data_IF_034921355462
#
_entry.id   IF_034921355462
#
_cell.length_a   1.000
_cell.length_b   1.000
_cell.length_c   1.000
_cell.angle_alpha   90.00
_cell.angle_beta   90.00
_cell.angle_gamma   90.00
#
_symmetry.space_group_name_H-M   'P 1'
#
loop_
_entity.id
_entity.type
_entity.pdbx_description
1 polymer ?
#
# COMPACT_ATOMS: atom_id res chain seq x y z
N UNK A 1 14.23 -8.59 0.64
CA UNK A 1 13.55 -9.56 0.68
C UNK A 1 12.94 -9.72 1.41
N UNK A 2 13.88 -10.73 2.04
CA UNK A 2 13.26 -11.25 3.91
C UNK A 2 12.83 -10.04 4.75
N UNK A 3 13.42 -8.85 4.44
CA UNK A 3 12.73 -8.17 5.18
C UNK A 3 11.10 -7.31 4.58
N UNK A 4 11.10 -7.11 3.63
CA UNK A 4 9.84 -7.31 3.00
C UNK A 4 8.91 -8.38 2.75
N UNK A 5 8.72 -9.49 3.46
CA UNK A 5 8.33 -10.89 3.55
C UNK A 5 7.61 -10.58 5.18
N UNK A 6 8.74 -10.48 6.10
CA UNK A 6 8.28 -9.98 7.21
C UNK A 6 7.02 -8.35 7.72
N UNK A 7 7.39 -7.51 6.40
CA UNK A 7 5.96 -6.54 6.35
C UNK A 7 4.80 -7.37 5.98
N UNK A 8 4.57 -8.06 5.04
CA UNK A 8 3.65 -8.63 4.40
C UNK A 8 2.85 -9.95 5.52
N UNK A 9 3.79 -10.61 6.58
CA UNK A 9 3.34 -11.45 7.24
C UNK A 9 2.67 -10.61 8.50
N UNK A 10 1.53 -10.09 8.31
CA UNK A 10 0.18 -9.47 9.25
C UNK A 10 -0.36 -9.99 9.95
N UNK A 11 -0.72 -11.28 9.67
CA UNK A 11 -1.52 -12.07 10.34
C UNK A 11 -0.88 -13.04 11.72
N UNK A 12 0.63 -12.80 11.81
CA UNK A 12 1.15 -13.66 13.10
C UNK A 12 1.09 -12.29 14.09
N UNK A 13 0.77 -12.16 15.14
CA UNK A 13 0.81 -11.06 16.60
C UNK A 13 1.88 -10.94 16.95
N UNK A 14 2.89 -12.43 16.72
CA UNK A 14 3.98 -12.09 17.61
C UNK A 14 5.05 -10.97 16.48
N UNK A 15 4.83 -11.79 15.05
CA UNK A 15 6.11 -10.68 14.17
C UNK A 15 5.25 -9.09 14.13
N UNK A 16 4.02 -9.18 14.01
CA UNK A 16 3.40 -7.66 14.21
C UNK A 16 4.00 -6.92 15.48
N UNK A 17 3.87 -7.45 16.91
CA UNK A 17 4.00 -7.00 17.66
C UNK A 17 5.97 -6.67 17.81
N UNK A 18 6.80 -7.82 17.26
CA UNK A 18 8.22 -7.83 17.10
C UNK A 18 8.57 -6.32 16.35
N UNK A 19 8.05 -6.92 15.31
CA UNK A 19 8.48 -5.53 14.22
C UNK A 19 7.70 -3.91 14.58
N UNK A 20 6.59 -3.87 15.03
CA UNK A 20 5.99 -2.64 16.49
C UNK A 20 7.24 -2.11 17.14
N UNK A 21 7.84 -3.26 17.64
CA UNK A 21 9.15 -2.50 18.49
C UNK A 21 10.10 -2.25 18.45
N UNK A 22 10.67 -2.59 17.30
CA UNK A 22 11.78 -2.61 16.11
C UNK A 22 11.84 -1.51 15.41
N UNK A 23 10.57 -0.92 14.90
CA UNK A 23 10.40 0.02 14.12
C UNK A 23 10.37 1.32 15.28
N UNK A 24 9.50 1.26 16.39
CA UNK A 24 9.48 2.08 17.33
C UNK A 24 10.96 2.78 17.66
N UNK A 25 11.72 2.01 18.26
CA UNK A 25 13.18 1.74 18.75
C UNK A 25 14.23 2.17 18.13
N UNK A 26 13.46 2.51 16.41
CA UNK A 26 14.84 2.28 15.46
C UNK A 26 15.77 1.34 15.41
N UNK A 27 15.41 -0.17 15.45
CA UNK A 27 15.92 -1.31 15.92
C UNK A 27 16.96 -1.44 16.70
N UNK A 28 16.69 -1.38 17.56
CA UNK A 28 17.15 -1.25 19.16
C UNK A 28 16.03 -1.68 19.99
N UNK A 29 14.93 -2.56 19.96
CA UNK A 29 14.19 -2.90 20.54
C UNK A 29 14.97 -4.68 21.25
N UNK A 30 15.55 -4.97 20.26
CA UNK A 30 16.57 -6.49 20.75
C UNK A 30 15.33 -7.26 21.02
N UNK A 31 14.44 -7.41 20.17
CA UNK A 31 13.06 -8.22 20.25
C UNK A 31 13.55 -10.20 20.17
N UNK A 32 15.00 -10.36 19.50
CA UNK A 32 15.46 -11.37 19.62
C UNK A 32 15.13 -11.96 17.55
N UNK A 33 14.14 -11.31 17.18
CA UNK A 33 13.23 -11.68 16.27
C UNK A 33 14.17 -11.12 14.75
N UNK A 34 15.26 -11.19 14.51
CA UNK A 34 16.01 -11.28 13.11
C UNK A 34 15.43 -10.56 12.05
N UNK A 35 14.25 -11.09 11.44
CA UNK A 35 13.23 -11.27 10.77
C UNK A 35 12.65 -10.07 10.87
N UNK A 36 11.78 -9.56 12.35
CA UNK A 36 11.42 -8.35 12.19
C UNK A 36 12.32 -7.44 12.75
N UNK A 37 14.06 -7.52 13.01
CA UNK A 37 14.80 -6.56 12.63
C UNK A 37 14.85 -5.90 11.62
N UNK A 38 14.97 -6.81 10.51
CA UNK A 38 15.20 -6.46 9.16
C UNK A 38 13.98 -5.57 8.47
N UNK A 39 12.15 -6.11 9.48
CA UNK A 39 11.55 -5.45 8.25
C UNK A 39 11.72 -3.81 8.54
N UNK A 40 12.15 -3.90 10.11
CA UNK A 40 12.18 -2.59 10.70
C UNK A 40 13.49 -1.84 9.99
N UNK A 41 14.22 -2.29 9.83
CA UNK A 41 15.77 -1.70 8.98
C UNK A 41 15.37 -0.98 7.71
N UNK A 42 14.73 -2.20 6.84
CA UNK A 42 13.89 -1.54 5.71
C UNK A 42 13.01 -0.65 5.11
N UNK A 43 11.49 -0.85 6.71
CA UNK A 43 10.56 -0.08 6.51
C UNK A 43 11.26 2.11 6.96
N UNK A 44 11.88 1.80 7.70
CA UNK A 44 13.23 2.84 8.77
C UNK A 44 13.65 3.81 7.03
N UNK A 45 14.64 2.92 6.33
CA UNK A 45 15.04 3.31 5.01
C UNK A 45 14.58 3.59 3.76
N UNK A 46 13.22 3.08 3.73
CA UNK A 46 12.23 3.45 2.83
C UNK A 46 11.28 4.86 2.98
N UNK A 47 11.15 4.99 4.00
CA UNK A 47 10.30 6.31 5.02
C UNK A 47 11.44 7.34 5.08
N UNK A 48 12.47 7.28 5.32
CA UNK A 48 13.24 7.82 5.24
C UNK A 48 14.00 8.68 3.93
N UNK A 49 14.00 7.90 2.65
CA UNK A 49 13.95 7.88 1.61
C UNK A 49 13.13 9.10 1.11
N UNK A 50 11.58 8.32 0.94
CA UNK A 50 10.50 9.11 0.47
C UNK A 50 10.32 10.74 1.45
N UNK A 51 10.83 10.44 2.93
CA UNK A 51 10.78 11.98 3.49
C UNK A 51 11.73 13.11 2.88
N UNK A 52 13.19 12.58 2.71
CA UNK A 52 14.18 13.15 2.18
C UNK A 52 13.81 13.30 0.40
N UNK A 53 13.04 12.84 -0.19
CA UNK A 53 12.74 12.77 -1.73
C UNK A 53 11.68 13.85 -1.49
N UNK A 54 10.51 14.12 -0.54
CA UNK A 54 9.71 15.08 -0.19
C UNK A 54 10.04 16.86 0.07
N UNK A 55 10.97 16.30 1.02
CA UNK A 55 11.90 17.48 1.14
C UNK A 55 12.60 18.22 0.03
N UNK A 56 12.91 17.30 -0.89
CA UNK A 56 13.67 18.09 -1.59
C UNK A 56 12.88 18.61 -3.32
N UNK A 57 11.64 18.11 -3.01
CA UNK A 57 10.74 18.55 -3.74
C UNK A 57 10.03 20.09 -3.48
N UNK A 58 10.19 20.28 -2.07
CA UNK A 58 9.91 21.45 -1.43
C UNK A 58 8.72 21.22 -0.15
N UNK A 59 8.89 19.76 0.43
CA UNK A 59 8.36 19.79 1.42
C UNK A 59 9.35 19.78 2.62
N UNK A 60 8.31 20.20 3.76
CA UNK A 60 9.11 20.42 5.19
C UNK A 60 8.73 19.54 6.00
N UNK A 61 8.82 18.55 6.23
CA UNK A 61 8.55 17.03 7.10
C UNK A 61 9.71 16.76 8.16
N UNK A 62 9.77 17.10 9.01
CA UNK A 62 10.73 16.67 9.87
C UNK A 62 11.03 15.49 10.24
N UNK A 63 12.08 14.73 10.62
CA UNK A 63 12.65 13.76 11.42
C UNK A 63 12.36 13.53 12.69
N UNK A 64 11.75 12.21 12.87
CA UNK A 64 11.51 11.65 14.15
C UNK A 64 12.73 10.80 14.95
N UNK A 65 12.94 11.10 16.27
CA UNK A 65 13.87 10.89 17.35
C UNK A 65 13.08 8.96 17.06
N UNK A 66 11.96 8.79 16.93
CA UNK A 66 11.42 7.64 17.86
C UNK A 66 9.99 7.26 16.91
N UNK A 67 9.70 5.87 17.10
CA UNK A 67 8.29 6.01 16.90
C UNK A 67 7.74 5.89 15.61
N UNK A 68 8.55 5.68 14.34
CA UNK A 68 8.23 5.61 12.90
C UNK A 68 7.43 4.79 12.46
N UNK A 69 5.89 4.96 13.46
CA UNK A 69 4.64 4.12 12.75
C UNK A 69 3.78 4.88 12.46
N UNK A 70 2.94 4.94 11.16
CA UNK A 70 1.84 5.55 11.23
C UNK A 70 0.52 5.43 12.05
N UNK A 71 0.18 6.27 11.76
CA UNK A 71 -0.87 6.49 13.26
C UNK A 71 -2.50 6.05 12.29
N UNK A 72 -3.09 5.60 12.19
CA UNK A 72 -4.33 4.94 11.67
C UNK A 72 -5.56 5.59 12.84
N UNK A 73 -6.77 5.86 12.49
CA UNK A 73 -7.90 6.14 13.43
C UNK A 73 -8.84 5.39 13.09
N UNK A 74 -9.70 4.86 13.73
CA UNK A 74 -11.08 4.77 13.28
C UNK A 74 -11.92 5.85 14.02
N UNK A 75 -12.13 6.91 13.33
CA UNK A 75 -13.38 7.96 13.65
C UNK A 75 -14.56 7.76 14.48
N UNK A 76 -15.15 6.57 13.98
CA UNK A 76 -16.22 5.65 14.98
C UNK A 76 -16.22 5.13 16.13
N UNK A 77 -15.57 4.46 16.15
CA UNK A 77 -14.95 3.69 17.84
C UNK A 77 -14.56 5.08 18.48
N UNK A 78 -13.52 6.24 18.23
CA UNK A 78 -13.34 7.44 18.49
C UNK A 78 -14.32 8.28 19.44
N UNK A 79 -15.21 8.74 18.05
CA UNK A 79 -16.32 8.84 18.38
C UNK A 79 -17.87 8.81 19.54
N UNK A 80 -17.61 6.90 19.58
CA UNK A 80 -18.26 6.51 20.22
C UNK A 80 -17.47 6.16 21.83
N UNK A 81 -16.29 6.17 22.04
CA UNK A 81 -15.37 5.93 23.00
C UNK A 81 -16.08 7.85 24.09
N UNK A 82 -16.39 8.45 23.40
CA UNK A 82 -16.76 9.96 23.69
C UNK A 82 -15.40 10.35 24.25
N UNK A 83 -15.30 11.94 24.32
CA UNK A 83 -13.78 12.65 24.23
C UNK A 83 -13.50 12.51 25.85
N UNK A 84 -14.02 12.41 26.67
CA UNK A 84 -13.13 12.46 28.18
C UNK A 84 -12.49 11.35 28.35
N UNK A 85 -13.31 10.15 27.97
CA UNK A 85 -13.21 8.66 28.44
C UNK A 85 -11.77 8.40 27.52
N UNK A 86 -12.29 8.52 25.79
CA UNK A 86 -10.69 8.09 24.99
C UNK A 86 -9.65 8.71 25.04
N UNK A 87 -9.70 10.52 25.99
CA UNK A 87 -8.87 11.02 26.36
C UNK A 87 -7.92 10.32 28.02
N UNK A 88 -8.64 10.10 28.71
CA UNK A 88 -8.16 9.32 29.59
C UNK A 88 -7.60 7.99 29.47
N UNK A 89 -7.87 7.03 28.67
CA UNK A 89 -7.64 5.80 27.92
C UNK A 89 -6.25 6.28 27.16
N UNK A 90 -5.73 7.36 26.56
CA UNK A 90 -4.91 7.53 25.91
C UNK A 90 -3.45 8.20 26.51
N UNK A 91 -4.11 9.14 27.67
CA UNK A 91 -3.01 9.74 28.47
C UNK A 91 -1.95 9.03 29.12
N UNK A 92 -2.46 7.46 29.89
CA UNK A 92 -1.12 6.62 30.02
C UNK A 92 -0.33 5.96 29.39
N UNK A 93 -0.50 5.85 27.92
CA UNK A 93 0.22 5.72 26.37
C UNK A 93 1.04 7.01 26.36
N UNK A 94 1.16 8.27 26.66
CA UNK A 94 2.22 9.08 26.01
C UNK A 94 3.40 9.01 26.32
N UNK A 95 4.23 8.97 25.62
CA UNK A 95 5.32 10.32 26.23
C UNK A 95 5.40 11.52 27.00
N UNK A 96 5.38 11.37 27.88
CA UNK A 96 5.18 12.74 28.44
C UNK A 96 6.30 13.91 28.54
N UNK A 97 7.39 13.34 27.95
CA UNK A 97 8.34 14.83 27.80
C UNK A 97 8.29 15.11 26.72
N UNK A 98 7.37 14.53 25.68
CA UNK A 98 7.17 15.38 24.17
C UNK A 98 6.20 16.69 24.24
N UNK A 99 5.54 16.80 25.86
CA UNK A 99 4.64 17.89 25.93
C UNK A 99 5.07 18.81 26.71
N UNK A 100 5.49 19.97 26.26
CA UNK A 100 6.19 21.00 26.95
C UNK A 100 5.13 22.62 26.62
N UNK A 101 5.47 23.51 27.43
CA UNK A 101 4.95 24.66 27.08
C UNK A 101 5.88 25.24 26.21
N UNK A 102 5.85 26.46 25.51
CA UNK A 102 7.09 27.38 25.01
C UNK A 102 8.03 27.59 25.66
N UNK A 103 8.02 27.33 27.39
CA UNK A 103 9.22 27.78 28.45
C UNK A 103 9.86 26.57 28.46
N UNK A 104 9.57 25.52 27.33
CA UNK A 104 9.85 24.26 27.76
C UNK A 104 9.94 23.78 29.16
N UNK A 105 8.89 23.84 29.64
CA UNK A 105 8.52 23.11 30.93
C UNK A 105 7.65 22.04 30.75
N UNK A 106 7.21 20.87 31.10
CA UNK A 106 6.31 19.80 31.16
C UNK A 106 4.81 20.35 31.20
N UNK A 107 4.12 20.19 30.62
CA UNK A 107 2.51 20.23 31.14
C UNK A 107 1.89 19.47 32.06
N UNK A 108 1.28 19.83 32.53
CA UNK A 108 0.64 18.96 33.61
C UNK A 108 -0.74 18.26 32.60
N UNK A 109 -1.10 17.09 33.72
CA UNK A 109 -1.78 15.95 33.15
C UNK A 109 -3.32 16.88 32.49
N UNK A 110 -3.57 18.08 33.13
CA UNK A 110 -4.98 18.63 32.97
C UNK A 110 -4.86 18.94 31.36
N UNK A 111 -3.25 19.92 31.75
CA UNK A 111 -2.93 20.24 29.62
C UNK A 111 -2.90 19.86 28.75
N UNK A 112 -2.68 18.28 29.26
CA UNK A 112 -2.05 17.34 28.39
C UNK A 112 -3.79 16.01 27.76
N UNK A 113 -4.64 16.30 28.67
CA UNK A 113 -6.39 15.71 28.62
C UNK A 113 -6.89 17.31 27.69
N UNK A 114 -6.30 18.43 27.65
CA UNK A 114 -7.21 19.33 26.86
C UNK A 114 -6.11 19.39 25.50
N UNK A 115 -5.24 18.94 25.29
CA UNK A 115 -4.17 18.69 23.95
C UNK A 115 -5.03 17.39 23.53
N UNK A 116 -5.15 15.94 24.44
CA UNK A 116 -6.10 14.91 23.83
C UNK A 116 -7.20 15.51 23.27
N UNK A 117 -8.02 15.98 24.26
CA UNK A 117 -9.31 16.62 23.90
C UNK A 117 -9.74 17.10 21.90
N UNK A 118 -8.79 18.21 22.03
CA UNK A 118 -8.57 18.91 20.63
C UNK A 118 -8.33 18.04 19.48
N UNK A 119 -6.84 16.90 19.80
CA UNK A 119 -6.83 15.56 18.78
C UNK A 119 -8.21 14.59 18.61
N UNK A 120 -9.09 14.43 20.06
CA UNK A 120 -10.30 13.80 19.54
C UNK A 120 -11.12 14.71 18.99
N UNK A 121 -11.65 15.68 19.29
CA UNK A 121 -12.23 16.37 17.90
C UNK A 121 -11.97 16.42 16.21
N UNK A 122 -9.89 16.77 16.04
CA UNK A 122 -9.99 16.70 15.40
C UNK A 122 -10.00 15.11 14.50
N UNK A 123 -9.81 14.16 15.50
CA UNK A 123 -9.85 12.71 14.78
C UNK A 123 -11.80 12.30 14.26
N UNK A 124 -12.40 12.42 15.32
CA UNK A 124 -13.82 12.31 15.20
C UNK A 124 -14.32 12.81 14.17
N UNK A 125 -14.09 14.35 13.84
CA UNK A 125 -14.76 14.79 12.81
C UNK A 125 -13.80 15.13 11.15
N UNK A 126 -12.91 14.05 11.39
CA UNK A 126 -12.23 13.99 10.40
C UNK A 126 -11.04 15.23 9.86
N UNK A 127 -10.91 16.07 10.77
CA UNK A 127 -10.20 17.64 10.35
C UNK A 127 -10.98 18.40 10.30
N UNK A 128 -12.82 18.50 10.05
CA UNK A 128 -13.34 19.16 9.48
C UNK A 128 -13.59 20.40 10.81
N UNK A 129 -13.00 20.37 11.87
CA UNK A 129 -13.27 21.38 13.07
C UNK A 129 -12.07 22.58 12.42
N UNK A 130 -10.89 22.40 12.23
CA UNK A 130 -9.99 22.84 11.81
C UNK A 130 -10.55 23.57 10.32
N UNK A 131 -11.48 23.37 9.51
CA UNK A 131 -11.76 23.91 8.36
C UNK A 131 -12.32 25.42 8.55
N UNK A 132 -12.27 25.78 9.65
CA UNK A 132 -12.84 27.88 9.70
C UNK A 132 -12.10 28.84 8.70
N UNK A 133 -13.48 29.10 8.13
CA UNK A 133 -13.59 29.93 7.08
C UNK A 133 -12.77 31.62 7.82
N UNK A 134 -11.36 31.54 6.71
CA UNK A 134 -10.36 32.57 7.04
C UNK A 134 -8.86 31.93 7.64
N UNK A 135 -9.16 30.97 8.02
CA UNK A 135 -7.61 30.56 8.69
C UNK A 135 -7.00 29.59 7.78
N UNK A 136 -7.13 29.95 6.81
CA UNK A 136 -6.21 29.49 5.23
C UNK A 136 -5.55 30.47 4.68
N UNK A 137 -4.30 31.00 5.77
CA UNK A 137 -2.80 31.30 5.50
C UNK A 137 -2.03 30.33 5.78
N UNK A 138 -1.77 29.66 4.57
CA UNK A 138 -0.12 29.23 3.88
C UNK A 138 -0.09 27.41 4.45
N UNK A 139 -1.07 27.19 5.23
CA UNK A 139 -0.94 25.50 5.82
C UNK A 139 -1.35 24.80 4.64
N UNK A 140 -2.22 25.35 3.74
CA UNK A 140 -2.77 23.96 3.02
C UNK A 140 -1.97 23.92 1.48
N UNK A 141 -0.96 24.10 1.57
CA UNK A 141 0.15 23.22 0.46
C UNK A 141 0.31 21.90 0.45
N UNK A 142 0.24 21.37 -0.37
CA UNK A 142 0.71 20.22 -0.06
C UNK A 142 1.71 19.89 0.63
N UNK A 143 2.73 20.42 0.23
CA UNK A 143 4.49 20.24 -0.02
C UNK A 143 4.21 20.70 1.97
N UNK A 144 3.23 21.33 2.76
CA UNK A 144 3.27 21.48 4.37
C UNK A 144 2.60 20.09 4.49
N UNK A 145 1.95 19.16 4.52
CA UNK A 145 1.57 18.05 4.49
C UNK A 145 2.74 17.60 5.77
N UNK A 146 2.56 17.25 7.08
CA UNK A 146 3.15 16.44 7.88
C UNK A 146 4.54 17.62 8.42
N UNK A 147 4.78 18.62 7.71
CA UNK A 147 5.30 19.76 8.91
C UNK A 147 4.78 20.04 10.37
N UNK A 148 3.29 19.94 10.29
CA UNK A 148 2.96 19.97 11.50
C UNK A 148 3.29 18.50 12.49
N UNK A 149 3.53 18.66 13.79
CA UNK A 149 4.25 17.97 15.08
C UNK A 149 2.91 17.00 15.42
N UNK A 150 3.31 15.66 15.33
CA UNK A 150 2.16 14.53 15.65
C UNK A 150 1.67 15.31 17.24
N UNK A 151 0.38 14.91 17.22
CA UNK A 151 -0.28 15.55 18.90
C UNK A 151 -0.13 14.35 19.73
N UNK A 152 0.01 12.96 18.99
CA UNK A 152 -0.04 11.76 20.15
C UNK A 152 1.01 11.37 19.45
N UNK A 153 2.05 11.22 20.82
CA UNK A 153 3.47 11.11 20.92
C UNK A 153 3.60 9.27 22.11
N UNK A 154 3.31 8.46 21.92
CA UNK A 154 3.25 7.22 22.06
C UNK A 154 4.69 6.74 23.52
N UNK A 155 4.74 6.38 23.96
CA UNK A 155 6.03 5.91 25.28
C UNK A 155 6.71 5.05 24.80
N UNK A 156 5.99 3.83 24.23
CA UNK A 156 6.95 2.75 23.65
C UNK A 156 5.51 2.20 22.49
N UNK A 157 6.51 1.11 21.71
CA UNK A 157 5.75 0.11 21.07
C UNK A 157 4.66 -0.52 21.11
N UNK A 158 4.68 -0.79 22.71
CA UNK A 158 3.46 -1.33 23.05
C UNK A 158 2.45 -0.72 23.48
N UNK A 159 2.32 0.32 23.67
CA UNK A 159 1.29 2.02 23.77
C UNK A 159 0.78 1.93 22.76
N UNK A 160 1.26 2.27 21.61
CA UNK A 160 1.11 2.38 20.33
C UNK A 160 0.15 1.25 19.14
N UNK A 161 0.93 0.03 19.98
CA UNK A 161 -0.26 -1.48 19.52
C UNK A 161 -1.52 -1.60 20.18
N UNK A 162 -1.31 -1.35 21.52
CA UNK A 162 -2.26 -0.94 22.53
C UNK A 162 -3.71 0.16 21.90
N UNK A 163 -3.04 1.17 21.78
CA UNK A 163 -3.92 2.29 20.77
C UNK A 163 -4.75 1.73 19.57
N UNK A 164 -3.46 1.00 18.38
CA UNK A 164 -3.63 0.53 17.24
C UNK A 164 -4.98 -0.98 17.19
N UNK A 165 -4.95 -1.17 18.44
CA UNK A 165 -6.27 -2.65 18.54
C UNK A 165 -7.50 -2.14 19.11
N UNK A 166 -7.20 -0.97 20.01
CA UNK A 166 -8.42 0.01 20.89
C UNK A 166 -9.21 1.00 19.79
N UNK A 167 -8.28 2.12 18.62
CA UNK A 167 -8.84 2.68 18.20
C UNK A 167 -8.26 3.23 16.74
N UNK A 168 -7.54 2.14 16.08
CA UNK A 168 -7.11 1.86 15.02
C UNK A 168 -7.86 1.04 13.81
N UNK A 169 -7.69 1.47 13.03
CA UNK A 169 -7.96 1.04 11.44
C UNK A 169 -7.42 0.33 10.42
N UNK A 170 -7.76 -0.89 10.11
CA UNK A 170 -7.80 -2.51 10.16
C UNK A 170 -5.94 -2.74 10.60
N UNK A 171 -5.13 -3.34 10.03
CA UNK A 171 -3.74 -3.72 10.37
C UNK A 171 -2.83 -2.95 10.75
N UNK A 172 -1.52 -2.94 10.97
CA UNK A 172 -0.57 -2.03 11.25
C UNK A 172 0.05 -2.41 9.91
N UNK A 173 -0.13 -3.26 9.55
CA UNK A 173 0.17 -3.52 7.89
C UNK A 173 -0.42 -2.62 6.97
N UNK A 174 -1.72 -3.06 6.84
CA UNK A 174 -2.74 -1.68 5.94
C UNK A 174 -2.28 -0.08 6.77
N UNK A 175 -1.92 0.40 7.56
CA UNK A 175 -1.31 1.17 8.01
C UNK A 175 0.27 2.02 7.24
N UNK A 176 0.71 1.13 7.54
CA UNK A 176 2.37 1.05 6.73
C UNK A 176 2.02 1.35 5.30
N UNK A 177 0.95 0.21 4.54
CA UNK A 177 1.49 0.34 3.17
C UNK A 177 0.42 1.76 2.45
N UNK A 178 -0.58 2.06 3.41
CA UNK A 178 -1.41 3.34 3.05
C UNK A 178 -0.31 4.60 3.13
N UNK A 179 -0.14 4.44 4.14
CA UNK A 179 1.32 6.03 4.53
C UNK A 179 2.30 5.99 3.58
N UNK A 180 2.64 4.62 2.71
CA UNK A 180 3.68 4.72 1.53
C UNK A 180 3.38 5.10 0.19
N UNK A 181 1.81 4.38 0.31
CA UNK A 181 0.66 5.17 -1.15
C UNK A 181 0.22 6.39 -0.84
N UNK A 182 0.15 7.06 0.63
CA UNK A 182 -0.45 8.62 0.36
C UNK A 182 1.45 9.15 0.12
N UNK A 183 2.40 8.74 1.03
CA UNK A 183 3.29 9.99 0.57
C UNK A 183 3.65 9.45 -0.60
N UNK A 184 3.80 8.20 -1.49
CA UNK A 184 4.22 8.40 -2.81
C UNK A 184 3.37 9.38 -3.70
N UNK A 185 2.11 9.65 -3.16
CA UNK A 185 0.88 10.42 -4.14
C UNK A 185 1.04 11.92 -4.24
N UNK A 186 1.97 12.08 -3.03
CA UNK A 186 2.16 13.15 -2.23
C UNK A 186 3.56 14.23 -3.09
N UNK A 187 5.23 13.44 -2.60
CA UNK A 187 5.85 13.15 -3.43
C UNK A 187 5.70 13.27 -4.79
N UNK A 188 4.91 12.20 -6.02
CA UNK A 188 4.70 12.70 -7.51
C UNK A 188 3.81 14.16 -7.98
N UNK A 189 3.09 14.28 -6.84
CA UNK A 189 1.98 15.77 -7.09
C UNK A 189 3.11 17.07 -6.36
N UNK A 190 4.17 16.77 -5.71
CA UNK A 190 4.93 18.08 -5.31
C UNK A 190 6.02 18.07 -6.40
N UNK A 191 6.32 17.25 -6.94
CA UNK A 191 7.50 16.97 -7.96
C UNK A 191 7.46 17.54 -9.31
N UNK A 192 5.60 17.07 -9.88
CA UNK A 192 5.46 17.12 -10.45
C UNK A 192 4.65 18.97 -10.95
N UNK A 193 4.06 19.50 -9.82
CA UNK A 193 3.22 20.73 -10.00
C UNK A 193 3.76 21.49 -9.34
N UNK A 194 4.44 21.47 -7.92
CA UNK A 194 5.30 22.25 -7.21
C UNK A 194 4.50 22.20 -6.18
N UNK A 195 4.79 22.82 -4.82
CA UNK A 195 4.54 22.81 -3.42
C UNK A 195 2.59 22.72 -3.26
N UNK A 196 2.30 23.61 -4.26
CA UNK A 196 0.90 23.43 -3.98
C UNK A 196 0.12 23.25 -5.27
N UNK A 197 0.37 21.87 -5.79
CA UNK A 197 -0.40 21.16 -6.49
C UNK A 197 -2.06 21.74 -6.90
N UNK A 198 -2.60 21.94 -6.17
CA UNK A 198 -4.32 22.68 -6.40
C UNK A 198 -4.27 23.59 -6.80
N UNK A 199 -3.45 24.55 -6.45
CA UNK A 199 -2.94 26.03 -6.42
C UNK A 199 -3.07 25.96 -8.22
N UNK A 200 -2.07 25.47 -8.15
CA UNK A 200 -1.33 25.40 -9.75
C UNK A 200 -2.63 24.70 -10.96
N UNK A 201 -3.08 23.74 -10.18
CA UNK A 201 -4.04 22.90 -11.47
C UNK A 201 -5.07 23.93 -11.29
N UNK A 202 -5.83 24.63 -10.08
CA UNK A 202 -6.88 26.13 -10.65
C UNK A 202 -6.24 26.97 -11.90
N UNK A 203 -5.21 27.34 -11.32
CA UNK A 203 -4.27 28.17 -12.38
C UNK A 203 -4.43 27.77 -13.54
N UNK A 204 -4.07 26.47 -13.84
CA UNK A 204 -4.05 25.85 -15.46
C UNK A 204 -5.68 26.12 -15.91
N UNK A 205 -6.54 25.74 -15.04
CA UNK A 205 -7.92 25.76 -15.43
C UNK A 205 -8.66 27.27 -15.72
N UNK A 206 -8.46 28.00 -15.33
CA UNK A 206 -8.64 29.46 -15.07
C UNK A 206 -8.09 30.20 -15.99
N UNK A 207 -6.51 29.81 -16.88
CA UNK A 207 -5.94 30.58 -17.88
C UNK A 207 -6.35 29.87 -18.85
N UNK A 208 -6.73 28.41 -19.16
CA UNK A 208 -7.90 27.70 -20.36
C UNK A 208 -9.19 28.28 -20.60
N UNK A 209 -10.08 28.66 -19.08
CA UNK A 209 -10.88 29.39 -19.04
C UNK A 209 -10.85 30.54 -19.86
N UNK A 210 -9.98 31.73 -19.64
CA UNK A 210 -9.44 32.78 -20.11
C UNK A 210 -9.77 32.85 -21.85
N UNK A 211 -7.88 31.72 -21.96
CA UNK A 211 -8.39 31.34 -23.49
C UNK A 211 -9.56 30.88 -24.50
N UNK A 212 -10.01 30.24 -24.12
CA UNK A 212 -11.32 29.89 -24.76
C UNK A 212 -12.53 31.19 -24.55
N UNK A 213 -12.38 31.62 -23.56
CA UNK A 213 -13.37 33.19 -23.95
C UNK A 213 -13.02 33.80 -24.96
N UNK A 214 -11.25 34.59 -24.58
CA UNK A 214 -10.91 35.13 -25.85
C UNK A 214 -11.48 34.37 -26.96
N UNK A 215 -11.69 33.00 -27.18
CA UNK A 215 -12.21 32.84 -28.82
C UNK A 215 -13.71 32.16 -28.87
N UNK A 216 -14.87 33.32 -28.09
CA UNK A 216 -16.00 33.15 -27.96
C UNK A 216 -16.26 31.93 -27.44
N UNK A 217 -15.39 30.95 -26.74
CA UNK A 217 -16.20 29.50 -26.82
C UNK A 217 -16.74 29.24 -24.47
N UNK A 218 -16.92 30.28 -24.44
CA UNK A 218 -17.64 30.44 -22.84
C UNK A 218 -18.54 29.18 -22.77
N UNK A 219 -19.48 28.91 -23.09
CA UNK A 219 -20.39 27.89 -23.34
C UNK A 219 -19.71 26.80 -23.47
N UNK A 220 -18.70 26.62 -24.08
CA UNK A 220 -18.83 25.08 -23.77
C UNK A 220 -17.67 24.92 -22.53
N UNK A 221 -16.51 25.99 -22.01
CA UNK A 221 -15.53 25.60 -20.90
C UNK A 221 -15.96 25.05 -20.10
N UNK A 222 -17.43 25.07 -19.00
CA UNK A 222 -17.98 24.18 -18.30
C UNK A 222 -17.81 23.15 -18.33
N UNK A 223 -18.30 22.18 -19.72
CA UNK A 223 -18.40 20.92 -20.06
C UNK A 223 -16.82 20.18 -20.43
N UNK A 224 -16.64 20.76 -21.51
CA UNK A 224 -14.93 20.38 -21.61
C UNK A 224 -14.05 20.70 -20.37
N UNK A 225 -13.97 20.97 -19.07
CA UNK A 225 -12.90 21.15 -17.93
C UNK A 225 -14.50 19.91 -16.94
N UNK A 226 -15.19 19.89 -17.32
CA UNK A 226 -15.85 18.48 -16.33
C UNK A 226 -15.07 17.36 -16.15
N UNK A 227 -14.59 16.97 -17.38
CA UNK A 227 -13.68 15.75 -17.35
C UNK A 227 -12.07 15.96 -16.91
N UNK A 228 -11.85 16.66 -17.03
CA UNK A 228 -10.12 16.79 -16.33
C UNK A 228 -10.46 17.38 -15.41
N UNK A 229 -11.19 18.10 -14.33
CA UNK A 229 -11.31 18.22 -13.23
C UNK A 229 -11.92 17.21 -12.47
N UNK A 230 -12.47 16.25 -12.86
CA UNK A 230 -12.97 14.41 -12.23
C UNK A 230 -11.52 13.83 -11.92
N UNK A 231 -10.90 13.38 -13.41
CA UNK A 231 -9.48 13.29 -13.14
C UNK A 231 -8.71 13.62 -12.38
N UNK A 232 -8.61 15.27 -12.39
CA UNK A 232 -7.58 15.66 -10.90
C UNK A 232 -8.27 15.39 -9.65
N UNK A 233 -9.62 15.64 -9.63
CA UNK A 233 -10.10 15.30 -8.25
C UNK A 233 -9.31 13.82 -7.71
N UNK A 234 -9.52 12.46 -8.51
CA UNK A 234 -9.04 11.30 -8.38
C UNK A 234 -7.51 11.28 -8.19
N UNK A 235 -7.10 12.15 -9.13
CA UNK A 235 -5.51 11.54 -8.53
C UNK A 235 -4.84 12.72 -7.67
N UNK A 236 -5.22 13.65 -7.15
CA UNK A 236 -5.37 14.46 -5.75
C UNK A 236 -5.67 13.61 -4.86
N UNK A 237 -6.56 12.87 -5.13
CA UNK A 237 -7.25 12.20 -3.65
C UNK A 237 -7.97 12.96 -3.07
N UNK A 238 -9.09 14.02 -3.66
CA UNK A 238 -9.81 15.17 -3.43
C UNK A 238 -11.22 14.12 -3.41
N UNK A 239 -11.56 13.44 -4.05
CA UNK A 239 -12.75 12.27 -4.84
C UNK A 239 -12.75 11.29 -3.58
N UNK A 240 -11.92 10.99 -2.78
CA UNK A 240 -11.67 10.37 -1.50
C UNK A 240 -12.45 11.02 -0.23
N UNK A 241 -11.99 12.25 -0.30
CA UNK A 241 -12.76 12.97 0.95
C UNK A 241 -13.84 12.81 0.79
N UNK A 242 -14.92 12.88 1.46
CA UNK A 242 -16.22 12.88 1.85
C UNK A 242 -16.84 13.83 2.53
N UNK A 243 -17.88 14.81 2.08
CA UNK A 243 -18.58 15.79 1.93
C UNK A 243 -19.65 15.68 3.58
N UNK A 244 -19.67 14.35 3.68
CA UNK A 244 -20.65 14.14 4.78
C UNK A 244 -20.01 12.97 4.88
N UNK A 245 -19.71 12.25 6.52
CA UNK A 245 -19.08 10.92 6.36
C UNK A 245 -20.23 9.75 6.48
N UNK A 246 -21.54 10.47 7.00
CA UNK A 246 -22.43 9.53 7.44
C UNK A 246 -23.56 9.42 6.20
N UNK A 247 -23.56 9.88 4.96
CA UNK A 247 -23.76 9.51 4.03
C UNK A 247 -22.94 8.62 2.84
N UNK A 248 -21.48 9.23 2.88
CA UNK A 248 -20.74 8.59 2.64
C UNK A 248 -20.34 7.35 2.80
N UNK A 249 -20.52 6.92 4.63
CA UNK A 249 -20.71 5.44 4.88
C UNK A 249 -21.88 4.57 4.74
N UNK A 250 -22.90 5.49 4.32
CA UNK A 250 -24.17 4.49 3.91
C UNK A 250 -24.09 4.05 2.20
N UNK A 251 -23.29 5.14 1.57
CA UNK A 251 -23.49 4.62 0.01
C UNK A 251 -21.56 3.48 0.10
N UNK A 252 -21.20 3.88 1.47
CA UNK A 252 -20.65 2.33 1.08
C UNK A 252 -20.95 1.46 1.33
N UNK A 253 -21.76 1.24 1.84
CA UNK A 253 -22.49 -0.03 2.17
C UNK A 253 -23.21 -0.26 1.64
N UNK A 254 -23.78 0.35 0.65
CA UNK A 254 -24.32 -0.11 -0.63
C UNK A 254 -23.29 -0.45 -1.83
N UNK A 255 -22.34 0.30 -1.55
CA UNK A 255 -21.61 -0.47 -2.92
C UNK A 255 -21.02 -1.62 -2.71
N UNK A 256 -20.83 -2.07 -1.19
CA UNK A 256 -20.38 -3.08 -0.72
C UNK A 256 -21.60 -4.34 -0.80
N UNK A 257 -22.32 -4.15 -0.63
CA UNK A 257 -23.69 -5.18 -1.12
C UNK A 257 -24.17 -5.39 -2.50
N UNK A 258 -23.75 -4.24 -3.41
CA UNK A 258 -23.69 -4.09 -4.55
C UNK A 258 -22.50 -5.26 -5.33
N UNK A 259 -20.90 -5.13 -4.18
CA UNK A 259 -19.78 -5.62 -5.06
C UNK A 259 -19.82 -7.18 -4.71
N UNK A 260 -20.71 -7.55 -3.68
CA UNK A 260 -21.03 -8.69 -3.26
C UNK A 260 -21.71 -9.29 -3.88
N UNK A 261 -22.99 -8.92 -4.74
CA UNK A 261 -23.94 -9.35 -5.53
C UNK A 261 -23.51 -9.90 -7.15
N UNK A 262 -22.66 -8.76 -7.21
CA UNK A 262 -21.32 -8.90 -8.50
C UNK A 262 -20.82 -9.97 -8.70
N UNK A 263 -19.85 -10.07 -7.53
CA UNK A 263 -19.00 -11.16 -7.24
C UNK A 263 -18.83 -12.49 -7.40
N UNK A 264 -20.43 -12.74 -7.32
CA UNK A 264 -21.44 -14.48 -7.06
C UNK A 264 -20.97 -14.57 -8.78
N UNK A 265 -21.30 -13.74 -9.59
CA UNK A 265 -21.23 -13.83 -10.57
C UNK A 265 -19.50 -14.29 -11.76
N UNK A 266 -18.64 -13.25 -10.95
CA UNK A 266 -17.51 -13.51 -11.37
C UNK A 266 -16.53 -14.58 -11.44
N UNK A 267 -17.14 -15.27 -10.23
CA UNK A 267 -16.49 -16.57 -9.50
C UNK A 267 -16.73 -18.06 -10.92
N UNK A 268 -18.38 -17.76 -11.18
CA UNK A 268 -18.36 -18.85 -12.35
C UNK A 268 -17.55 -18.36 -13.45
N UNK A 269 -17.37 -17.02 -14.09
CA UNK A 269 -16.51 -16.76 -15.18
C UNK A 269 -15.46 -17.23 -14.56
N UNK A 270 -14.05 -17.05 -13.59
CA UNK A 270 -13.32 -17.12 -13.39
C UNK A 270 -12.75 -18.89 -14.02
N UNK A 271 -13.46 -19.55 -14.21
CA UNK A 271 -13.62 -21.26 -14.50
C UNK A 271 -12.69 -20.67 -16.08
N UNK A 272 -13.14 -19.94 -16.87
CA UNK A 272 -12.57 -19.50 -18.21
C UNK A 272 -11.19 -19.39 -18.17
N UNK A 273 -10.54 -18.76 -17.01
CA UNK A 273 -9.54 -18.89 -17.15
C UNK A 273 -8.35 -19.86 -17.30
N UNK A 274 -8.70 -21.30 -16.73
CA UNK A 274 -8.01 -22.18 -17.37
C UNK A 274 -8.09 -22.35 -18.66
N UNK A 275 -9.17 -21.86 -19.39
CA UNK A 275 -8.67 -22.21 -20.82
C UNK A 275 -7.61 -21.05 -21.43
N UNK A 276 -7.68 -19.80 -20.91
CA UNK A 276 -6.50 -18.59 -21.27
C UNK A 276 -5.13 -19.15 -20.60
N UNK A 277 -5.23 -19.97 -19.59
CA UNK A 277 -4.04 -20.84 -18.75
C UNK A 277 -3.42 -21.98 -19.76
N UNK A 278 -4.01 -22.42 -20.03
CA UNK A 278 -3.71 -23.90 -21.43
C UNK A 278 -3.93 -23.33 -22.46
N UNK A 279 -4.12 -22.61 -23.10
CA UNK A 279 -3.22 -21.39 -24.20
C UNK A 279 -2.09 -20.96 -24.42
N UNK A 280 -1.96 -20.29 -22.94
CA UNK A 280 -0.40 -19.95 -22.87
C UNK A 280 0.41 -20.91 -22.51
N UNK A 281 -0.17 -21.99 -21.89
CA UNK A 281 0.86 -23.02 -21.80
C UNK A 281 0.99 -23.82 -23.11
N UNK A 282 0.12 -23.57 -23.99
CA UNK A 282 0.69 -24.66 -25.41
C UNK A 282 1.57 -23.80 -26.29
N UNK A 283 1.17 -22.22 -26.08
CA UNK A 283 1.92 -21.19 -27.03
C UNK A 283 3.74 -21.21 -26.46
N UNK A 284 3.74 -21.53 -25.32
CA UNK A 284 5.11 -21.51 -24.34
C UNK A 284 5.26 -23.08 -25.16
N UNK A 285 4.76 -24.08 -25.61
CA UNK A 285 5.17 -25.13 -25.58
C UNK A 285 5.88 -26.00 -24.59
N UNK A 286 5.34 -25.31 -23.50
CA UNK A 286 5.22 -26.33 -22.43
C UNK A 286 4.87 -27.78 -22.07
N UNK A 287 4.50 -28.69 -21.03
CA UNK A 287 3.89 -30.22 -21.29
C UNK A 287 2.66 -29.98 -20.15
N UNK A 288 1.21 -29.76 -21.07
CA UNK A 288 0.49 -29.67 -20.55
C UNK A 288 0.11 -30.42 -19.07
N UNK A 289 0.80 -31.42 -18.88
CA UNK A 289 0.61 -32.26 -17.84
C UNK A 289 1.55 -32.12 -16.65
N UNK A 290 2.19 -31.47 -16.77
CA UNK A 290 2.69 -30.72 -15.70
C UNK A 290 2.20 -28.84 -15.14
N UNK A 291 1.91 -28.59 -16.34
CA UNK A 291 1.42 -27.15 -16.46
C UNK A 291 0.02 -27.86 -15.51
N UNK A 292 -0.85 -28.67 -15.54
CA UNK A 292 -1.92 -28.90 -14.40
C UNK A 292 -1.51 -29.67 -13.41
N UNK A 293 -0.64 -30.14 -13.33
CA UNK A 293 -0.21 -30.63 -12.03
C UNK A 293 0.46 -29.67 -10.92
N UNK A 294 1.16 -28.58 -11.60
CA UNK A 294 1.94 -27.24 -11.19
C UNK A 294 0.43 -26.17 -10.65
N UNK A 295 -0.56 -26.75 -10.99
CA UNK A 295 -1.92 -25.53 -10.99
C UNK A 295 -2.27 -26.46 -9.15
N UNK A 296 -2.34 -27.61 -9.09
CA UNK A 296 -2.98 -28.65 -7.94
C UNK A 296 -1.53 -28.62 -7.11
N UNK A 297 -0.38 -28.30 -7.44
CA UNK A 297 1.03 -28.02 -6.75
C UNK A 297 0.75 -26.52 -6.19
N UNK A 298 0.57 -25.38 -6.76
CA UNK A 298 0.56 -24.21 -6.36
C UNK A 298 -0.72 -23.98 -5.07
N UNK A 299 -1.63 -24.82 -5.03
CA UNK A 299 -2.22 -24.29 -4.12
C UNK A 299 -1.48 -24.94 -1.92
N UNK A 300 -0.64 -25.53 -2.28
CA UNK A 300 0.11 -25.67 -1.12
C UNK A 300 0.81 -24.37 -0.44
N UNK A 301 0.80 -24.67 0.42
CA UNK A 301 1.67 -23.65 1.43
C UNK A 301 3.19 -23.36 1.09
N UNK A 302 3.78 -24.90 1.06
CA UNK A 302 4.36 -24.90 0.51
C UNK A 302 5.51 -24.17 -0.98
N UNK A 303 4.28 -24.23 -1.81
CA UNK A 303 4.70 -23.45 -3.60
C UNK A 303 4.25 -22.06 -2.82
N UNK A 304 4.19 -21.36 -1.97
CA UNK A 304 3.92 -20.44 -1.68
C UNK A 304 4.79 -19.63 -1.20
N UNK A 305 5.43 -20.41 0.12
CA UNK A 305 6.75 -19.57 0.63
C UNK A 305 7.47 -19.70 -0.28
N UNK A 306 7.96 -21.04 -1.15
CA UNK A 306 8.71 -21.20 -2.09
C UNK A 306 8.83 -20.03 -3.35
N UNK A 307 7.49 -19.49 -3.88
CA UNK A 307 7.34 -18.50 -4.75
C UNK A 307 7.45 -16.93 -3.98
N UNK A 308 7.40 -16.81 -2.93
CA UNK A 308 7.50 -15.57 -2.02
C UNK A 308 9.12 -15.78 -1.65
N UNK A 309 9.53 -16.13 -1.19
CA UNK A 309 11.14 -16.08 -1.07
C UNK A 309 12.05 -16.17 -2.52
N UNK A 310 11.47 -16.52 -3.64
CA UNK A 310 12.00 -15.59 -4.69
C UNK A 310 11.36 -14.70 -5.64
N UNK A 311 10.97 -13.98 -4.99
CA UNK A 311 10.35 -12.93 -5.92
C UNK A 311 9.06 -12.62 -6.83
N UNK A 312 8.46 -13.71 -6.86
CA UNK A 312 7.39 -14.05 -7.51
C UNK A 312 6.10 -13.27 -7.91
N UNK A 313 5.71 -12.93 -6.19
CA UNK A 313 4.59 -12.36 -5.75
C UNK A 313 4.47 -10.57 -5.83
N UNK A 314 5.82 -10.11 -6.04
CA UNK A 314 5.28 -8.79 -6.01
C UNK A 314 4.47 -8.03 -6.72
N UNK A 315 4.15 -8.63 -8.14
CA UNK A 315 3.60 -7.91 -9.24
C UNK A 315 1.96 -8.49 -8.24
N UNK A 316 1.28 -9.15 -7.95
CA UNK A 316 -0.04 -9.16 -7.23
C UNK A 316 -0.19 -8.23 -6.23
N UNK A 317 1.26 -8.23 -5.20
CA UNK A 317 1.46 -7.38 -4.00
C UNK A 317 1.42 -5.80 -4.50
N UNK A 318 1.91 -5.39 -6.06
CA UNK A 318 1.85 -3.89 -6.26
C UNK A 318 0.30 -3.56 -6.53
N UNK A 319 -0.05 -4.43 -6.87
CA UNK A 319 -1.91 -4.56 -8.02
C UNK A 319 -2.87 -4.43 -6.23
N UNK A 320 -2.90 -5.24 -5.63
CA UNK A 320 -2.94 -4.93 -3.99
C UNK A 320 -2.62 -3.87 -3.41
N UNK A 321 -1.83 -3.05 -3.29
CA UNK A 321 -0.80 -2.39 -3.06
C UNK A 321 -1.65 -0.63 -3.41
N UNK A 322 -1.86 -1.09 -4.91
CA UNK A 322 -2.92 0.02 -6.00
C UNK A 322 -3.97 -0.14 -5.17
N UNK A 323 -4.37 -0.43 -4.94
CA UNK A 323 -6.25 -1.44 -4.37
C UNK A 323 -6.44 -0.58 -3.50
N UNK A 324 -5.52 -0.81 -2.30
CA UNK A 324 -5.95 -0.34 -0.72
C UNK A 324 -5.18 0.80 -0.32
N UNK A 325 -4.29 1.68 -1.59
CA UNK A 325 -4.40 2.75 -1.23
C UNK A 325 -5.46 4.04 -2.13
N UNK A 326 -5.89 3.02 -2.49
CA UNK A 326 -6.83 4.13 -3.48
C UNK A 326 -8.13 3.96 -2.68
N UNK A 327 -8.87 2.70 -1.71
CA UNK A 327 -9.74 2.58 -1.19
C UNK A 327 -9.91 2.40 0.49
N UNK A 328 -10.49 3.34 1.35
CA UNK A 328 -10.13 2.96 2.79
C UNK A 328 -11.84 1.94 3.21
N UNK A 329 -11.81 0.58 1.82
CA UNK A 329 -12.60 -0.24 2.08
C UNK A 329 -12.90 -1.52 3.81
N UNK A 330 -11.93 -0.72 4.82
CA UNK A 330 -11.82 -1.46 5.68
C UNK A 330 -12.68 -0.95 6.85
N UNK A 331 -13.05 0.41 6.56
CA UNK A 331 -13.38 1.16 7.76
C UNK A 331 -14.52 0.85 8.66
N UNK A 332 -15.11 0.13 7.81
CA UNK A 332 -16.95 -0.07 8.16
C UNK A 332 -17.15 -1.91 8.47
N UNK A 333 -18.26 -2.17 9.01
CA UNK A 333 -18.48 -4.18 9.05
C UNK A 333 -18.69 -4.27 7.78
N UNK A 334 -19.17 -3.80 7.17
CA UNK A 334 -19.21 -4.10 5.85
C UNK A 334 -18.56 -3.88 4.75
N UNK A 335 -17.37 -3.50 4.97
CA UNK A 335 -16.11 -3.41 4.31
C UNK A 335 -15.16 -4.42 4.73
N UNK A 336 -15.22 -5.44 6.37
CA UNK A 336 -15.06 -6.35 6.72
C UNK A 336 -15.38 -7.76 6.06
N UNK A 337 -16.93 -7.64 5.55
CA UNK A 337 -17.61 -8.28 5.26
C UNK A 337 -17.32 -8.68 3.35
N UNK A 338 -17.40 -7.35 3.01
CA UNK A 338 -16.76 -7.38 1.39
C UNK A 338 -15.13 -8.10 1.43
N UNK A 339 -14.68 -7.09 2.29
CA UNK A 339 -12.88 -7.92 2.33
C UNK A 339 -13.11 -9.53 2.48
N UNK A 340 -13.73 -10.19 3.71
CA UNK A 340 -13.46 -11.69 3.55
C UNK A 340 -14.38 -11.92 2.70
N UNK A 341 -15.11 -11.53 1.88
CA UNK A 341 -16.02 -12.62 0.92
C UNK A 341 -15.01 -12.42 0.08
N UNK A 342 -14.30 -11.69 -0.45
CA UNK A 342 -13.11 -11.45 -1.73
C UNK A 342 -12.34 -12.12 -1.28
N UNK A 343 -11.92 -12.43 0.09
CA UNK A 343 -11.01 -13.53 0.40
C UNK A 343 -11.75 -14.71 0.36
N UNK A 344 -13.32 -15.41 0.88
CA UNK A 344 -13.60 -15.97 0.65
C UNK A 344 -13.62 -16.58 -0.84
N UNK A 345 -14.43 -15.64 -2.06
CA UNK A 345 -14.77 -15.79 -2.74
C UNK A 345 -14.36 -16.53 -4.05
N UNK A 346 -12.77 -17.24 -3.25
CA UNK A 346 -11.87 -18.35 -4.29
C UNK A 346 -11.66 -17.54 -5.26
N UNK A 347 -11.64 -16.45 -5.68
CA UNK A 347 -10.93 -15.76 -6.97
C UNK A 347 -9.69 -15.43 -7.00
N UNK A 348 -9.63 -14.18 -6.12
CA UNK A 348 -7.94 -14.20 -5.63
C UNK A 348 -7.33 -15.46 -5.56
N UNK A 349 -7.67 -16.69 -4.67
CA UNK A 349 -7.05 -17.53 -4.52
C UNK A 349 -6.72 -18.36 -5.88
N UNK A 350 -7.80 -18.67 -6.70
CA UNK A 350 -7.91 -19.51 -7.62
C UNK A 350 -7.15 -18.74 -9.09
N UNK A 351 -7.33 -17.03 -8.82
CA UNK A 351 -6.25 -16.10 -10.21
C UNK A 351 -4.50 -16.62 -9.84
N UNK A 352 -4.71 -16.33 -8.21
CA UNK A 352 -2.80 -16.58 -7.69
C UNK A 352 -2.19 -17.84 -7.85
N UNK A 353 -3.00 -18.99 -7.68
CA UNK A 353 -2.64 -20.27 -8.05
C UNK A 353 -2.85 -20.62 -9.76
N UNK A 354 -3.32 -20.29 -10.63
CA UNK A 354 -3.07 -19.90 -12.29
C UNK A 354 -1.29 -19.60 -12.37
N UNK A 355 -1.81 -18.28 -11.19
CA UNK A 355 -0.67 -17.42 -11.99
C UNK A 355 1.03 -18.15 -11.00
N UNK A 356 0.97 -18.69 -10.12
CA UNK A 356 1.72 -19.88 -9.51
C UNK A 356 2.07 -20.73 -10.53
N UNK A 357 0.79 -21.69 -10.62
CA UNK A 357 1.14 -22.86 -11.39
C UNK A 357 2.00 -22.53 -12.66
N UNK A 358 1.49 -21.32 -13.32
CA UNK A 358 1.90 -21.13 -14.46
C UNK A 358 3.74 -20.48 -13.77
N UNK A 359 4.22 -19.55 -12.93
CA UNK A 359 5.59 -19.27 -12.56
C UNK A 359 6.48 -20.66 -12.48
N UNK A 360 5.90 -21.50 -11.97
CA UNK A 360 6.54 -22.76 -11.38
C UNK A 360 6.67 -23.80 -12.97
N UNK A 361 5.86 -23.52 -13.42
CA UNK A 361 5.93 -24.10 -15.03
C UNK A 361 7.50 -23.50 -15.92
N UNK A 362 6.86 -22.48 -15.80
CA UNK A 362 8.11 -21.69 -16.51
C UNK A 362 9.30 -21.41 -16.25
N UNK A 363 9.53 -21.21 -14.59
CA UNK A 363 10.71 -21.54 -13.97
C UNK A 363 11.33 -23.39 -14.27
N UNK A 364 11.10 -24.40 -14.03
CA UNK A 364 11.17 -25.39 -14.78
C UNK A 364 11.18 -25.90 -16.30
N UNK A 365 10.66 -24.84 -16.87
CA UNK A 365 10.85 -25.07 -18.42
C UNK A 365 12.22 -24.23 -18.58
N UNK A 366 12.60 -23.19 -18.09
CA UNK A 366 14.32 -22.40 -18.26
C UNK A 366 15.22 -23.13 -17.46
N UNK A 367 14.41 -24.12 -16.52
CA UNK A 367 15.79 -24.97 -15.97
C UNK A 367 15.91 -25.82 -17.15
N UNK A 368 14.99 -26.66 -17.60
CA UNK A 368 15.43 -27.98 -18.53
C UNK A 368 16.13 -27.41 -19.49
N UNK A 369 16.43 -26.11 -20.11
CA UNK A 369 17.11 -25.65 -21.30
C UNK A 369 18.47 -24.43 -20.93
N UNK A 370 18.75 -25.14 -19.55
CA UNK A 370 20.56 -24.81 -19.13
C UNK A 370 21.10 -25.62 -19.73
N UNK A 371 22.28 -25.09 -19.82
CA UNK A 371 23.42 -25.62 -20.91
C UNK A 371 22.89 -25.45 -22.56
N UNK A 372 22.07 -24.74 -22.90
CA UNK A 372 21.64 -24.90 -23.76
C UNK A 372 22.27 -23.38 -24.25
N UNK A 373 22.74 -22.76 -25.13
CA UNK A 373 23.39 -22.03 -25.92
C UNK A 373 22.15 -20.93 -26.78
N UNK A 374 21.74 -19.77 -26.90
CA UNK A 374 21.10 -19.15 -27.54
C UNK A 374 21.14 -19.06 -28.76
N UNK A 375 22.12 -19.67 -29.48
CA UNK A 375 22.20 -20.12 -31.11
C UNK A 375 21.53 -21.52 -31.40
N UNK A 376 21.88 -22.47 -29.65
CA UNK A 376 21.49 -23.44 -30.09
C UNK A 376 20.05 -23.84 -29.80
N UNK A 377 19.05 -22.82 -29.01
CA UNK A 377 17.80 -22.62 -28.86
C UNK A 377 16.86 -23.17 -30.39
N UNK A 378 15.89 -23.72 -30.14
CA UNK A 378 14.73 -24.13 -31.45
C UNK A 378 13.99 -22.54 -32.18
N UNK A 379 14.04 -22.46 -33.13
CA UNK A 379 13.56 -21.39 -34.30
C UNK A 379 12.35 -20.58 -33.18
N UNK A 380 11.71 -21.19 -32.75
CA UNK A 380 10.78 -21.01 -32.08
C UNK A 380 10.94 -20.46 -30.41
N UNK A 381 11.75 -21.08 -29.92
CA UNK A 381 12.03 -20.64 -28.17
C UNK A 381 12.77 -19.35 -28.48
N UNK A 382 13.62 -18.99 -29.31
CA UNK A 382 14.47 -17.72 -29.52
C UNK A 382 13.53 -16.42 -30.20
N UNK A 383 12.29 -17.00 -30.80
CA UNK A 383 11.14 -16.25 -31.21
C UNK A 383 10.53 -15.72 -29.93
N UNK A 384 9.99 -16.77 -29.25
CA UNK A 384 8.87 -16.31 -28.39
C UNK A 384 10.09 -15.56 -27.58
N UNK A 385 11.31 -15.58 -27.13
CA UNK A 385 12.05 -15.10 -26.02
C UNK A 385 12.43 -13.81 -26.84
N UNK A 386 12.51 -13.29 -27.77
CA UNK A 386 12.95 -11.89 -28.87
C UNK A 386 11.58 -11.60 -28.80
N UNK A 387 10.48 -12.10 -28.62
CA UNK A 387 8.72 -11.34 -28.70
C UNK A 387 8.61 -11.06 -27.06
N UNK A 388 9.79 -11.51 -26.35
CA UNK A 388 9.41 -10.34 -25.01
C UNK A 388 10.54 -9.54 -24.29
N UNK A 389 11.22 -9.74 -25.59
CA UNK A 389 12.53 -8.49 -25.48
C UNK A 389 13.60 -9.21 -24.93
N UNK A 390 13.91 -9.83 -24.67
CA UNK A 390 14.79 -10.95 -24.18
C UNK A 390 15.63 -11.30 -25.59
N UNK A 391 17.18 -10.42 -25.24
CA UNK A 391 18.35 -10.56 -26.10
C UNK A 391 19.28 -12.11 -25.63
N UNK A 392 20.05 -11.73 -26.63
CA UNK A 392 21.26 -13.30 -26.29
C UNK A 392 22.02 -13.27 -25.04
N UNK A 393 22.42 -12.19 -24.80
CA UNK A 393 23.12 -11.26 -23.67
C UNK A 393 22.35 -12.01 -22.22
N UNK A 394 20.77 -11.40 -22.47
CA UNK A 394 20.01 -11.77 -21.16
C UNK A 394 20.23 -13.35 -20.95
N UNK A 395 19.85 -13.93 -22.36
CA UNK A 395 20.37 -15.61 -21.85
C UNK A 395 21.39 -16.21 -21.37
N UNK A 396 22.60 -15.11 -21.80
CA UNK A 396 23.59 -16.12 -21.19
C UNK A 396 23.44 -15.88 -19.47
N UNK A 397 22.98 -14.57 -19.03
CA UNK A 397 22.87 -14.32 -17.72
C UNK A 397 21.97 -15.43 -16.96
N UNK A 398 20.99 -15.93 -17.55
CA UNK A 398 20.03 -16.97 -16.97
C UNK A 398 20.99 -18.22 -17.13
N UNK A 399 21.69 -18.71 -18.07
CA UNK A 399 22.50 -19.57 -18.17
C UNK A 399 23.57 -19.66 -16.86
N UNK A 400 24.10 -18.70 -16.50
CA UNK A 400 25.09 -18.70 -15.10
C UNK A 400 24.54 -18.71 -14.04
N UNK A 401 22.54 -18.15 -13.79
CA UNK A 401 22.02 -18.29 -12.86
C UNK A 401 22.08 -19.65 -11.83
N UNK A 402 22.27 -20.10 -10.41
CA UNK A 402 22.26 -20.98 -9.81
C UNK A 402 20.58 -21.05 -9.75
N UNK A 403 20.87 -22.56 -10.24
CA UNK A 403 19.52 -23.48 -9.80
C UNK A 403 19.15 -24.01 -8.74
N UNK A 404 17.67 -23.79 -8.50
CA UNK A 404 16.89 -24.00 -6.92
C UNK A 404 16.69 -25.59 -7.03
N UNK A 405 16.33 -26.38 -6.34
CA UNK A 405 16.03 -27.63 -6.61
C UNK A 405 14.53 -27.34 -5.67
N UNK A 406 13.58 -27.99 -6.43
CA UNK A 406 12.23 -27.51 -6.06
C UNK A 406 11.49 -28.74 -6.47
N UNK A 407 10.60 -30.02 -5.83
CA UNK A 407 10.40 -31.17 -6.02
C UNK A 407 10.52 -31.68 -7.51
N UNK A 408 11.82 -31.65 -6.78
CA UNK A 408 12.63 -33.00 -8.00
C UNK A 408 13.16 -32.15 -8.99
N UNK A 409 12.80 -31.20 -9.47
CA UNK A 409 13.20 -30.17 -10.77
C UNK A 409 13.93 -29.19 -10.32
N UNK A 410 14.80 -28.67 -11.29
CA UNK A 410 16.12 -27.86 -11.33
C UNK A 410 15.26 -26.48 -11.76
N UNK A 411 14.91 -25.04 -10.96
CA UNK A 411 14.10 -24.35 -10.79
C UNK A 411 15.61 -23.12 -11.20
N UNK A 412 15.09 -22.29 -12.72
CA UNK A 412 15.98 -21.07 -12.43
C UNK A 412 14.41 -19.91 -12.12
N UNK A 413 15.04 -19.12 -10.79
CA UNK A 413 14.31 -18.08 -9.83
C UNK A 413 14.92 -16.47 -10.11
N UNK A 414 14.09 -15.74 -10.11
CA UNK A 414 14.05 -14.69 -10.63
C UNK A 414 15.68 -14.17 -9.69
N UNK A 415 15.39 -14.50 -8.44
CA UNK A 415 16.70 -14.07 -7.42
C UNK A 415 18.08 -14.70 -7.75
N UNK A 416 18.15 -15.38 -8.38
CA UNK A 416 19.33 -16.32 -8.75
C UNK A 416 19.18 -15.80 -9.77
N UNK A 417 18.97 -15.24 -10.98
CA UNK A 417 19.44 -14.71 -12.00
C UNK A 417 19.98 -12.73 -11.63
N UNK A 418 19.13 -12.37 -10.83
CA UNK A 418 19.41 -11.21 -10.14
C UNK A 418 20.96 -11.44 -9.48
N UNK A 419 21.40 -12.36 -9.05
CA UNK A 419 22.43 -12.43 -7.92
C UNK A 419 23.81 -13.15 -8.93
N UNK A 420 23.39 -12.80 -10.06
CA UNK A 420 24.36 -13.60 -11.39
C UNK A 420 24.97 -12.09 -11.90
#
# INVERSE_FOLDING_TARGET
RQALVVLFDAETPVMTRDLALEVFSLGKANTGNAAAKKGAEAWLKVTEAMRERFNAAGGDVGRLDYGYLPQAHNQLTVLRKGQDAWAAEVLPMLDRSRYVNEAGARLSDAEVLDVLRSAWETISTDGANQRTPGAFSGSGARANRGSESREIHFKDGESYLAYQRAFGTGSMYDAMIGHIGGLSRDIGMVERYGPNPERQMRLQFDLAKRADGARGLLGQVAEDQAGPQAQWSVLSGASGTPVHASVANVAQHVRNVETFGKLQGAVLASITDIGSYFVTVGFNKMPYFQAFTNIGGAMTKDAREFLNGHGLIAESMISDLNRWSGENLAQNWSGRIAAATMRLSLMNAWTDTLRRGFQLTMMQAVGRMRGTTWDALSEWDRYRMQSMGMTGDDWALIQQAQAVQYRGADMVTPDAIYAT
#
